data_IF_144940417872
#
_entry.id   IF_144940417872
#
_cell.length_a   1.000
_cell.length_b   1.000
_cell.length_c   1.000
_cell.angle_alpha   90.00
_cell.angle_beta   90.00
_cell.angle_gamma   90.00
#
_symmetry.space_group_name_H-M   'P 1'
#
loop_
_entity.id
_entity.type
_entity.pdbx_description
1 polymer ?
#
# COMPACT_ATOMS: atom_id res chain seq x y z
N UNK A 1 4.45 11.17 7.90
CA UNK A 1 3.93 10.25 8.95
C UNK A 1 3.13 10.81 10.20
N UNK A 2 2.08 10.78 10.85
CA UNK A 2 1.36 11.56 11.82
C UNK A 2 0.51 10.37 12.68
N UNK A 3 1.43 10.26 14.10
CA UNK A 3 0.74 9.36 14.90
C UNK A 3 -0.63 10.22 15.83
N UNK A 4 -1.36 9.30 15.54
CA UNK A 4 -2.88 9.50 16.33
C UNK A 4 -3.19 9.15 17.69
N UNK A 5 -2.10 8.00 18.18
CA UNK A 5 -2.09 7.36 19.45
C UNK A 5 -1.21 8.07 20.48
N UNK A 6 -0.10 9.20 19.64
CA UNK A 6 0.97 10.04 20.51
C UNK A 6 1.73 10.98 19.69
N UNK A 7 2.61 11.41 20.03
CA UNK A 7 3.35 12.45 19.35
C UNK A 7 4.36 11.64 18.20
N UNK A 8 4.29 12.10 16.85
CA UNK A 8 4.94 11.24 16.07
C UNK A 8 6.79 11.72 16.37
N UNK A 9 7.03 10.92 15.70
CA UNK A 9 8.12 10.36 15.71
C UNK A 9 8.93 12.04 14.83
N UNK A 10 9.86 12.04 15.38
CA UNK A 10 10.96 13.35 14.81
C UNK A 10 12.28 13.47 15.58
N UNK A 11 13.40 14.25 14.85
CA UNK A 11 14.87 13.64 14.94
C UNK A 11 15.23 15.50 14.71
N UNK A 12 15.69 15.60 15.71
CA UNK A 12 16.52 17.10 15.46
C UNK A 12 18.19 17.27 15.28
N UNK A 13 19.05 17.60 15.27
CA UNK A 13 20.62 17.78 15.34
C UNK A 13 21.26 18.73 14.68
N UNK A 14 22.16 18.96 14.53
CA UNK A 14 23.36 19.75 13.92
C UNK A 14 24.12 18.97 12.88
N UNK A 15 23.72 19.69 11.77
CA UNK A 15 24.81 18.96 10.46
C UNK A 15 25.58 19.94 10.38
N UNK A 16 27.23 19.17 10.55
CA UNK A 16 28.60 19.81 10.40
C UNK A 16 28.66 19.59 8.42
N UNK A 17 29.04 21.28 7.90
CA UNK A 17 29.44 20.80 6.41
C UNK A 17 30.62 19.77 6.53
N UNK A 18 30.45 18.76 5.64
CA UNK A 18 31.71 17.77 4.90
C UNK A 18 31.37 16.60 6.04
N UNK A 19 30.76 16.77 6.83
CA UNK A 19 30.60 15.54 7.67
C UNK A 19 29.53 14.72 7.84
N UNK A 20 29.12 13.55 7.28
CA UNK A 20 28.15 12.92 6.92
C UNK A 20 26.93 13.19 8.26
N UNK A 21 25.85 13.58 8.58
CA UNK A 21 25.04 13.22 9.24
C UNK A 21 24.04 12.36 9.45
N UNK A 22 23.82 11.30 10.27
CA UNK A 22 23.40 9.96 10.41
C UNK A 22 22.30 10.37 11.17
N UNK A 23 21.11 9.95 10.37
CA UNK A 23 19.61 10.12 11.40
C UNK A 23 19.29 8.52 11.16
N UNK A 24 18.93 7.63 12.35
CA UNK A 24 18.32 6.49 12.65
C UNK A 24 17.09 6.45 13.52
N UNK A 25 15.86 6.20 12.98
CA UNK A 25 14.60 6.19 13.47
C UNK A 25 14.73 4.97 14.10
N UNK A 26 14.73 4.69 15.46
CA UNK A 26 14.74 3.16 16.58
C UNK A 26 13.17 3.47 17.62
N UNK A 27 12.78 2.04 17.59
CA UNK A 27 11.76 2.39 18.50
C UNK A 27 11.52 2.97 19.66
N UNK A 28 12.50 3.63 20.08
CA UNK A 28 13.24 4.50 21.21
C UNK A 28 12.57 6.12 20.73
N UNK A 29 12.36 6.33 19.65
CA UNK A 29 11.83 7.61 19.12
C UNK A 29 10.80 7.81 17.84
N UNK A 30 10.41 6.56 17.33
CA UNK A 30 9.40 6.25 16.33
C UNK A 30 8.85 4.91 16.59
N UNK A 31 7.50 4.80 16.30
CA UNK A 31 6.63 3.60 16.33
C UNK A 31 6.70 2.74 15.26
N UNK A 32 6.35 1.50 15.56
CA UNK A 32 6.84 0.71 14.24
C UNK A 32 6.13 0.98 12.82
N UNK A 33 4.44 1.09 12.91
CA UNK A 33 3.86 2.00 11.96
C UNK A 33 4.14 2.85 11.33
N UNK A 34 5.14 4.19 12.04
CA UNK A 34 5.39 5.16 11.47
C UNK A 34 6.33 5.22 10.72
N UNK A 35 7.59 4.00 11.13
CA UNK A 35 8.81 3.78 10.23
C UNK A 35 8.44 3.11 9.27
N UNK A 36 7.22 2.11 9.23
CA UNK A 36 7.14 0.91 8.35
C UNK A 36 6.00 2.20 7.32
N UNK A 37 4.93 2.39 7.19
CA UNK A 37 4.31 3.36 6.50
C UNK A 37 5.31 4.25 5.86
N UNK A 38 6.31 4.93 6.40
CA UNK A 38 7.39 6.08 5.80
C UNK A 38 7.95 4.70 4.47
N UNK A 39 8.55 4.04 5.47
CA UNK A 39 9.24 3.08 4.11
C UNK A 39 8.54 2.85 2.93
N UNK A 40 7.21 2.40 3.40
CA UNK A 40 6.68 1.60 1.91
C UNK A 40 6.09 2.58 1.27
N UNK A 41 5.84 3.69 1.68
CA UNK A 41 5.18 5.54 0.69
C UNK A 41 6.85 5.62 -0.37
N UNK A 42 7.74 5.62 0.06
CA UNK A 42 8.99 5.91 -0.45
C UNK A 42 9.31 4.90 -1.52
N UNK A 43 8.94 3.07 -1.58
CA UNK A 43 8.89 2.38 -1.78
C UNK A 43 8.17 2.21 -3.05
N UNK A 44 6.80 2.30 -2.94
CA UNK A 44 5.94 2.89 -4.15
C UNK A 44 6.01 4.19 -5.08
N UNK A 45 6.57 5.13 -4.08
CA UNK A 45 7.31 6.11 -5.34
C UNK A 45 8.38 6.24 -6.32
N UNK A 46 9.38 5.34 -4.92
CA UNK A 46 10.29 5.19 -6.17
C UNK A 46 9.55 3.64 -7.40
N UNK A 47 8.98 3.18 -7.56
CA UNK A 47 8.98 2.25 -8.22
C UNK A 47 7.74 3.23 -9.33
N UNK A 48 7.34 4.18 -8.80
CA UNK A 48 6.82 4.87 -9.87
C UNK A 48 6.94 6.09 -10.54
N UNK A 49 9.00 6.05 -9.54
CA UNK A 49 9.57 7.29 -10.45
C UNK A 49 10.51 6.69 -11.73
N UNK A 50 10.24 5.41 -11.48
CA UNK A 50 11.56 4.26 -12.68
C UNK A 50 10.31 4.00 -13.95
N UNK A 51 9.14 4.45 -13.24
CA UNK A 51 7.99 4.53 -15.15
C UNK A 51 8.32 6.00 -15.26
N UNK A 52 7.58 6.74 -14.72
CA UNK A 52 7.73 8.32 -15.13
C UNK A 52 8.55 9.20 -14.00
N UNK A 53 9.88 9.68 -13.79
CA UNK A 53 10.40 10.41 -12.95
C UNK A 53 10.05 12.00 -12.98
N UNK A 54 8.91 12.64 -13.69
CA UNK A 54 8.51 13.40 -13.86
C UNK A 54 7.11 13.82 -13.62
N UNK A 55 6.76 13.16 -12.94
CA UNK A 55 5.25 12.98 -12.96
C UNK A 55 4.89 13.82 -12.03
N UNK A 56 3.91 14.78 -11.99
CA UNK A 56 3.41 15.42 -10.77
C UNK A 56 2.86 15.01 -10.06
N UNK A 57 1.98 14.46 -9.67
CA UNK A 57 1.85 13.68 -8.61
C UNK A 57 3.01 13.28 -7.67
N UNK A 58 4.09 12.61 -8.63
CA UNK A 58 5.38 12.76 -7.31
C UNK A 58 6.03 13.59 -6.57
N UNK A 59 6.08 14.59 -7.27
CA UNK A 59 6.47 15.45 -6.68
C UNK A 59 5.80 16.46 -5.13
N UNK A 60 4.86 15.83 -5.08
CA UNK A 60 3.52 16.64 -3.59
C UNK A 60 4.43 15.19 -2.07
N UNK A 61 3.96 15.73 -1.44
CA UNK A 61 3.66 15.48 -0.33
C UNK A 61 2.54 14.62 -0.26
N UNK A 62 2.33 12.95 0.31
CA UNK A 62 1.65 11.70 0.79
C UNK A 62 1.65 11.90 2.28
N UNK A 63 0.76 12.70 2.49
CA UNK A 63 0.23 12.83 3.74
C UNK A 63 -0.64 11.05 4.34
N UNK A 64 0.18 10.78 5.91
CA UNK A 64 -0.35 9.27 6.43
C UNK A 64 0.03 9.24 7.84
N UNK A 65 -1.92 8.59 8.57
CA UNK A 65 -2.00 8.73 9.69
C UNK A 65 -1.87 7.46 10.13
N UNK A 66 -1.27 6.82 10.98
CA UNK A 66 -0.75 5.98 11.66
C UNK A 66 -1.58 5.82 13.27
N UNK A 67 -1.42 4.36 13.88
CA UNK A 67 -2.08 4.27 14.93
C UNK A 67 -3.37 5.02 15.48
N UNK A 68 -4.37 5.04 14.25
CA UNK A 68 -5.62 5.51 14.36
C UNK A 68 -6.94 4.34 15.06
N UNK A 69 -7.24 5.50 16.45
CA UNK A 69 -7.98 4.25 17.56
C UNK A 69 -9.12 3.70 17.20
N UNK A 70 -9.12 3.11 16.19
CA UNK A 70 -9.94 1.80 15.68
C UNK A 70 -9.47 0.80 15.01
N UNK A 71 -9.68 -0.59 14.50
CA UNK A 71 -9.04 -1.61 14.05
C UNK A 71 -9.38 -2.51 12.97
N UNK A 72 -8.95 -3.32 12.63
CA UNK A 72 -9.31 -3.83 11.07
C UNK A 72 -9.83 -3.32 10.05
N UNK A 73 -9.03 -2.16 9.82
CA UNK A 73 -9.25 -1.50 8.79
C UNK A 73 -8.17 -0.28 8.27
N UNK A 74 -7.82 0.14 7.09
CA UNK A 74 -7.23 1.28 6.59
C UNK A 74 -7.76 1.82 5.37
N UNK A 75 -7.75 3.06 5.29
CA UNK A 75 -8.34 3.31 4.05
C UNK A 75 -7.73 5.22 3.47
N UNK A 76 -8.15 5.27 2.12
CA UNK A 76 -7.31 6.48 1.44
C UNK A 76 -8.72 7.11 1.67
N UNK A 77 -8.28 8.35 1.68
CA UNK A 77 -9.21 10.07 1.71
C UNK A 77 -8.76 10.87 1.56
N UNK A 78 -9.31 11.99 0.81
CA UNK A 78 -8.76 13.39 0.95
C UNK A 78 -7.36 13.16 0.28
N UNK A 79 -6.85 12.47 -0.48
CA UNK A 79 -5.19 12.76 -0.43
C UNK A 79 -4.34 12.24 0.51
N UNK A 80 -5.18 11.51 1.69
CA UNK A 80 -4.18 11.03 2.75
C UNK A 80 -4.57 9.17 3.11
N UNK A 81 -3.67 8.65 3.55
CA UNK A 81 -3.73 7.27 3.55
C UNK A 81 -4.07 6.84 4.91
N UNK A 82 -4.60 6.41 5.74
CA UNK A 82 -5.04 5.89 7.15
C UNK A 82 -5.13 4.73 7.96
N UNK A 83 -4.27 4.77 8.66
CA UNK A 83 -4.19 3.27 9.14
C UNK A 83 -4.65 2.65 10.74
N UNK A 84 -5.53 1.44 10.93
CA UNK A 84 -5.62 1.35 12.35
C UNK A 84 -4.97 0.51 13.16
N UNK A 85 -4.99 0.69 14.15
CA UNK A 85 -4.26 -0.11 15.14
C UNK A 85 -4.46 -1.39 15.31
N UNK A 86 -3.62 -2.67 15.81
CA UNK A 86 -4.32 -3.81 16.35
C UNK A 86 -5.09 -3.65 17.16
N UNK A 87 -6.11 -4.73 16.92
CA UNK A 87 -7.13 -4.89 17.42
C UNK A 87 -7.97 -6.00 17.28
N UNK A 88 -9.16 -6.63 17.84
CA UNK A 88 -10.34 -7.20 17.18
C UNK A 88 -9.53 -8.39 15.91
N UNK A 89 -8.78 -9.24 16.21
CA UNK A 89 -8.17 -9.76 16.00
C UNK A 89 -7.35 -9.75 14.66
N UNK A 90 -7.37 -8.54 13.78
CA UNK A 90 -6.40 -7.96 13.28
C UNK A 90 -5.36 -6.65 13.50
N UNK A 91 -4.11 -7.33 13.00
CA UNK A 91 -2.62 -6.89 12.99
C UNK A 91 -2.85 -5.12 12.97
N UNK A 92 -1.75 -4.20 13.25
CA UNK A 92 -1.82 -2.91 12.70
C UNK A 92 -1.55 -2.52 11.16
N UNK A 93 -2.40 -1.64 10.14
CA UNK A 93 -2.60 -2.10 9.32
C UNK A 93 -1.53 -0.90 8.61
N UNK A 94 -0.69 -0.33 9.39
CA UNK A 94 0.53 0.31 9.14
C UNK A 94 1.62 -0.58 8.97
N UNK A 95 1.34 -1.34 9.76
CA UNK A 95 2.64 -2.51 9.19
C UNK A 95 2.87 -3.46 8.38
N UNK A 96 1.46 -3.47 7.71
CA UNK A 96 1.12 -3.83 6.36
C UNK A 96 2.05 -3.63 5.20
N UNK A 97 2.85 -3.76 4.58
CA UNK A 97 3.56 -3.28 3.51
C UNK A 97 2.48 -3.20 2.12
N UNK A 98 1.64 -4.05 1.83
CA UNK A 98 0.66 -4.88 1.00
C UNK A 98 -0.67 -3.89 1.00
N UNK A 99 -0.84 -3.80 2.56
CA UNK A 99 -1.45 -2.50 2.96
C UNK A 99 -1.86 -1.13 2.53
N UNK A 100 -0.72 -0.34 2.70
CA UNK A 100 -0.03 0.85 2.45
C UNK A 100 0.28 1.04 1.02
N UNK A 101 0.52 -0.07 0.09
CA UNK A 101 0.76 -0.16 -1.42
C UNK A 101 -0.65 -0.02 -1.78
N UNK A 102 -1.75 -0.76 -1.43
CA UNK A 102 -3.46 -0.36 -1.80
C UNK A 102 -3.85 0.54 -0.97
N UNK A 103 -3.82 1.22 -0.34
CA UNK A 103 -4.16 2.79 0.26
C UNK A 103 -3.26 3.65 -0.79
N UNK A 104 -2.01 3.52 -0.56
CA UNK A 104 -1.55 4.67 -2.03
C UNK A 104 -2.09 4.44 -3.42
N UNK A 105 -2.28 3.37 -3.65
CA UNK A 105 -2.88 2.93 -5.19
C UNK A 105 -4.40 3.99 -5.10
N UNK A 106 -5.08 3.80 -4.13
CA UNK A 106 -6.12 4.81 -4.49
C UNK A 106 -5.80 6.14 -4.91
N UNK A 107 -4.83 6.74 -4.49
CA UNK A 107 -4.61 8.03 -4.52
C UNK A 107 -3.73 8.15 -6.29
N UNK A 108 -3.24 6.96 -6.39
CA UNK A 108 -2.60 6.89 -7.94
C UNK A 108 -4.19 6.79 -8.76
N UNK A 109 -4.97 6.16 -8.58
CA UNK A 109 -6.19 5.69 -9.47
C UNK A 109 -7.04 6.84 -9.74
N UNK A 110 -6.95 8.08 -8.16
CA UNK A 110 -7.71 9.17 -8.20
C UNK A 110 -6.92 10.60 -9.01
N UNK A 111 -5.69 10.33 -8.74
CA UNK A 111 -4.85 11.46 -9.76
C UNK A 111 -4.92 10.90 -11.63
N UNK A 112 -4.82 10.00 -12.02
CA UNK A 112 -5.17 9.49 -13.23
C UNK A 112 -6.63 9.50 -13.67
N UNK A 113 -7.54 8.75 -13.13
CA UNK A 113 -9.31 8.94 -13.42
C UNK A 113 -10.07 10.46 -13.15
N UNK A 114 -9.30 10.76 -12.21
CA UNK A 114 -10.21 11.99 -11.59
C UNK A 114 -10.80 11.31 -10.50
N UNK A 115 -11.17 10.24 -10.07
CA UNK A 115 -12.11 9.69 -9.03
C UNK A 115 -11.63 7.64 -9.11
N UNK A 116 -12.00 7.34 -8.18
CA UNK A 116 -12.21 5.93 -8.04
C UNK A 116 -12.46 5.07 -8.91
N UNK A 117 -13.28 5.38 -10.32
CA UNK A 117 -13.56 4.53 -11.06
C UNK A 117 -15.21 4.09 -10.42
N UNK A 118 -15.99 2.91 -11.33
CA UNK A 118 -17.13 2.36 -10.84
C UNK A 118 -16.82 0.54 -11.13
N UNK A 119 -17.92 0.38 -9.85
CA UNK A 119 -17.60 -1.23 -10.10
C UNK A 119 -16.25 -1.88 -9.67
N UNK A 120 -15.64 -1.73 -8.64
CA UNK A 120 -14.33 -1.99 -7.63
C UNK A 120 -12.92 -1.68 -8.66
N UNK A 121 -13.05 -0.83 -9.46
CA UNK A 121 -12.33 -0.27 -10.60
C UNK A 121 -10.78 0.37 -9.39
N UNK A 122 -11.16 1.03 -8.54
CA UNK A 122 -10.09 1.45 -7.61
C UNK A 122 -9.58 0.62 -6.53
N UNK A 123 -10.46 -0.62 -6.14
CA UNK A 123 -9.97 -1.47 -5.18
C UNK A 123 -9.08 -2.14 -6.19
N UNK A 124 -9.37 -2.56 -7.35
CA UNK A 124 -8.78 -3.98 -8.25
C UNK A 124 -7.72 -2.88 -8.59
N UNK A 125 -7.92 -1.50 -9.30
CA UNK A 125 -6.19 -0.96 -9.55
C UNK A 125 -5.40 -0.99 -8.28
N UNK A 126 -5.70 -1.13 -6.82
CA UNK A 126 -4.86 -0.61 -5.56
C UNK A 126 -4.22 -2.23 -5.14
N UNK A 127 -4.95 -3.19 -5.63
CA UNK A 127 -4.35 -4.08 -5.81
C UNK A 127 -3.65 -5.02 -6.11
N UNK A 128 -3.34 -4.47 -7.96
CA UNK A 128 -2.79 -4.57 -8.79
C UNK A 128 -1.39 -3.64 -8.36
N UNK A 129 -1.33 -2.38 -7.56
CA UNK A 129 0.10 -1.47 -7.65
C UNK A 129 0.34 -2.82 -6.39
N UNK A 130 -0.17 -3.27 -5.21
CA UNK A 130 0.86 -3.44 -4.24
C UNK A 130 1.11 -5.19 -4.80
N UNK A 131 0.42 -5.91 -5.45
CA UNK A 131 0.54 -7.12 -6.35
C UNK A 131 2.25 -6.81 -7.24
N UNK A 132 2.23 -6.09 -8.30
CA UNK A 132 3.17 -5.60 -8.66
C UNK A 132 4.70 -5.41 -7.53
N UNK A 133 4.41 -4.32 -6.72
CA UNK A 133 5.66 -3.94 -5.60
C UNK A 133 6.03 -5.31 -4.77
N UNK A 134 4.87 -5.84 -4.66
CA UNK A 134 5.38 -7.10 -3.25
C UNK A 134 5.90 -8.27 -4.36
N UNK A 135 5.61 -8.11 -5.87
CA UNK A 135 5.61 -9.73 -6.60
C UNK A 135 4.73 -10.88 -5.86
N UNK A 136 3.57 -10.69 -5.04
CA UNK A 136 2.90 -12.00 -4.60
C UNK A 136 1.35 -11.09 -4.78
N UNK A 137 0.55 -12.37 -4.97
CA UNK A 137 -0.79 -12.23 -5.19
C UNK A 137 -2.01 -12.02 -3.88
N UNK A 138 -1.34 -12.08 -2.82
CA UNK A 138 -2.01 -12.01 -1.00
C UNK A 138 -1.80 -10.23 -1.06
N UNK A 139 -2.93 -9.84 -1.30
CA UNK A 139 -3.26 -8.75 -0.40
C UNK A 139 -3.38 -8.92 0.96
N UNK A 140 -2.19 -7.68 1.98
CA UNK A 140 -2.49 -7.91 3.51
C UNK A 140 -2.09 -9.26 3.88
N UNK A 141 -1.56 -9.16 3.71
CA UNK A 141 -0.41 -10.98 4.17
C UNK A 141 0.17 -10.62 5.63
N UNK A 142 -1.13 -11.41 6.78
CA UNK A 142 -0.48 -10.53 8.17
C UNK A 142 -1.44 -10.23 9.03
N UNK A 143 -2.70 -9.57 8.10
CA UNK A 143 -3.94 -8.63 8.54
C UNK A 143 -4.37 -9.74 9.89
N UNK A 144 -4.75 -11.23 9.59
CA UNK A 144 -5.69 -11.27 10.66
C UNK A 144 -3.95 -12.15 11.49
N UNK A 145 -4.47 -11.83 13.41
CA UNK A 145 -3.23 -12.14 13.67
C UNK A 145 -3.24 -13.69 14.25
N UNK A 146 -4.41 -14.88 13.85
CA UNK A 146 -4.23 -16.16 14.02
C UNK A 146 -4.35 -16.64 12.65
N UNK A 147 -4.02 -15.76 11.38
CA UNK A 147 -3.78 -16.68 10.14
C UNK A 147 -2.94 -15.52 9.26
N UNK A 148 -1.72 -15.74 9.62
CA UNK A 148 -0.64 -15.10 8.25
C UNK A 148 -0.87 -15.08 7.03
N UNK A 149 -1.36 -16.58 6.96
CA UNK A 149 -0.92 -17.02 5.14
C UNK A 149 -2.29 -16.29 4.13
N UNK A 150 -3.66 -16.20 4.82
CA UNK A 150 -4.30 -16.22 3.43
C UNK A 150 -4.42 -14.55 3.38
N UNK A 151 -4.48 -13.27 4.24
CA UNK A 151 -4.26 -12.24 3.85
C UNK A 151 -6.02 -11.57 3.54
N UNK A 152 -5.81 -10.50 3.23
CA UNK A 152 -7.79 -9.90 3.03
C UNK A 152 -7.76 -10.65 1.58
N UNK A 153 -7.40 -10.18 0.71
CA UNK A 153 -7.87 -11.01 -0.83
C UNK A 153 -6.73 -11.69 -1.71
N UNK A 154 -6.75 -12.31 -2.57
CA UNK A 154 -5.88 -12.78 -3.36
C UNK A 154 -6.09 -12.76 -4.91
N UNK A 155 -5.60 -12.35 -5.33
CA UNK A 155 -5.45 -12.18 -6.94
C UNK A 155 -5.16 -13.00 -8.04
N UNK A 156 -4.74 -14.03 -7.30
CA UNK A 156 -4.48 -15.90 -8.14
C UNK A 156 -5.74 -16.14 -7.66
N UNK A 157 -7.11 -15.81 -8.37
CA UNK A 157 -8.32 -16.51 -8.96
C UNK A 157 -8.94 -16.74 -10.01
N UNK A 158 -9.97 -17.00 -10.48
CA UNK A 158 -10.40 -17.73 -10.91
C UNK A 158 -12.08 -16.38 -11.56
N UNK A 159 -12.24 -15.45 -10.94
CA UNK A 159 -13.64 -14.74 -11.24
C UNK A 159 -13.35 -13.82 -12.28
N UNK A 160 -14.59 -13.89 -13.26
CA UNK A 160 -14.59 -13.76 -14.54
C UNK A 160 -15.79 -12.26 -14.53
N UNK A 161 -15.66 -11.42 -15.52
CA UNK A 161 -16.42 -10.25 -15.73
C UNK A 161 -18.02 -10.73 -16.95
N UNK A 162 -18.72 -10.70 -16.99
CA UNK A 162 -19.17 -9.79 -15.79
C UNK A 162 -20.34 -10.68 -14.74
N UNK A 163 -19.71 -12.36 -14.51
CA UNK A 163 -20.98 -13.18 -14.07
C UNK A 163 -20.43 -13.40 -12.67
N UNK A 164 -19.33 -12.90 -12.38
CA UNK A 164 -18.90 -12.87 -10.71
C UNK A 164 -18.75 -11.30 -9.58
N UNK A 165 -19.84 -10.63 -10.79
CA UNK A 165 -20.13 -9.45 -9.97
C UNK A 165 -21.49 -9.72 -9.10
N UNK A 166 -21.00 -8.92 -7.81
CA UNK A 166 -22.20 -9.00 -6.64
C UNK A 166 -22.21 -7.62 -6.02
N UNK A 167 -21.08 -6.71 -6.75
CA UNK A 167 -21.72 -5.26 -6.13
C UNK A 167 -21.07 -4.56 -4.97
N UNK A 168 -20.17 -5.68 -4.76
CA UNK A 168 -18.90 -5.67 -3.60
C UNK A 168 -17.76 -4.74 -4.04
N UNK A 169 -17.56 -3.24 -3.93
CA UNK A 169 -16.23 -2.79 -4.80
C UNK A 169 -15.11 -3.57 -4.11
N UNK A 170 -15.27 -4.02 -3.00
CA UNK A 170 -13.70 -5.31 -2.82
C UNK A 170 -13.76 -6.28 -3.44
N UNK A 171 -14.76 -7.55 -3.82
CA UNK A 171 -15.10 -8.45 -4.67
C UNK A 171 -14.88 -8.58 -6.18
N UNK A 172 -15.41 -7.16 -6.20
CA UNK A 172 -15.31 -7.13 -7.81
C UNK A 172 -14.22 -6.23 -8.42
N UNK A 173 -13.31 -5.64 -7.66
CA UNK A 173 -12.27 -5.27 -7.42
C UNK A 173 -11.00 -6.76 -8.29
N UNK A 174 -11.56 -7.60 -7.30
CA UNK A 174 -10.60 -8.95 -7.31
C UNK A 174 -10.77 -9.23 -8.84
N UNK A 175 -11.64 -9.16 -9.78
CA UNK A 175 -11.76 -9.67 -10.93
C UNK A 175 -10.96 -9.17 -12.02
N UNK A 176 -11.00 -7.48 -11.89
CA UNK A 176 -9.65 -7.36 -12.57
C UNK A 176 -7.94 -7.29 -12.34
N UNK A 177 -7.82 -7.32 -10.67
CA UNK A 177 -6.88 -7.59 -10.32
C UNK A 177 -6.30 -9.13 -10.84
N UNK A 178 -7.43 -10.06 -11.07
CA UNK A 178 -6.71 -11.40 -11.38
C UNK A 178 -6.26 -11.78 -12.90
N UNK A 179 -7.57 -11.33 -13.33
CA UNK A 179 -7.06 -10.80 -14.63
C UNK A 179 -5.28 -10.05 -15.29
N UNK A 180 -4.82 -8.91 -14.26
CA UNK A 180 -3.61 -8.55 -14.23
C UNK A 180 -2.45 -9.45 -13.58
N UNK A 181 -2.97 -10.13 -12.61
CA UNK A 181 -2.04 -11.33 -12.18
C UNK A 181 -1.83 -12.14 -12.92
N UNK A 182 -2.51 -12.37 -13.91
CA UNK A 182 -2.32 -14.01 -14.46
C UNK A 182 -1.66 -13.28 -15.53
N UNK A 183 -1.89 -12.10 -16.82
CA UNK A 183 -0.99 -11.18 -17.46
C UNK A 183 0.43 -10.82 -17.04
N UNK A 184 0.50 -10.70 -15.75
CA UNK A 184 2.17 -10.69 -15.27
C UNK A 184 2.81 -11.78 -15.10
N UNK A 185 1.97 -13.11 -14.56
CA UNK A 185 3.04 -14.19 -14.53
C UNK A 185 3.28 -14.64 -15.76
N UNK A 186 2.40 -14.56 -16.81
CA UNK A 186 2.55 -15.22 -18.28
C UNK A 186 3.44 -14.19 -19.22
N UNK A 187 3.72 -12.94 -18.54
CA UNK A 187 5.06 -12.40 -19.26
C UNK A 187 6.04 -12.38 -18.78
N UNK A 188 6.14 -12.71 -16.98
CA UNK A 188 7.16 -13.28 -16.60
C UNK A 188 8.11 -14.76 -16.57
N UNK A 189 7.06 -15.60 -17.40
CA UNK A 189 7.43 -16.76 -17.90
C UNK A 189 7.75 -16.96 -19.32
N UNK A 190 7.95 -15.72 -20.06
CA UNK A 190 7.50 -15.36 -21.45
C UNK A 190 9.25 -14.69 -21.64
N UNK A 191 9.85 -13.89 -20.43
CA UNK A 191 11.08 -13.15 -20.35
C UNK A 191 12.45 -13.98 -20.22
N UNK A 192 13.69 -13.87 -21.27
CA UNK A 192 14.63 -14.67 -20.62
C UNK A 192 15.03 -14.28 -18.98
N UNK A 193 15.41 -14.97 -18.03
CA UNK A 193 16.30 -14.88 -16.88
C UNK A 193 17.40 -14.09 -17.18
N UNK A 194 17.06 -12.79 -16.34
CA UNK A 194 18.20 -11.77 -16.31
C UNK A 194 19.47 -12.78 -15.97
N UNK A 195 20.37 -12.44 -16.36
CA UNK A 195 21.97 -13.02 -16.25
C UNK A 195 22.61 -11.64 -15.13
#
# INVERSE_FOLDING_TARGET
VNNMAGPSASFSGVAIPGIPFQVAFTNAIAQRDEMDVFHAINGVHRFYQDIDPVWPYLQGFLTAYVSIEETCNAYYWNQTINFYQAGAGCANTGEIQGVVYHEYGHGITEHILGDQGTQGIGEGNSDIIANYITGESIIGRGFYLDNCVTGIRNSENTLQYPEDLNGSIHHDGQIIAGFHWDSWQELQAGLPAEE
#
